data_IF_635793553239
#
_entry.id   IF_635793553239
#
_cell.length_a   1.000
_cell.length_b   1.000
_cell.length_c   1.000
_cell.angle_alpha   90.00
_cell.angle_beta   90.00
_cell.angle_gamma   90.00
#
_symmetry.space_group_name_H-M   'P 1'
#
loop_
_entity.id
_entity.type
_entity.pdbx_description
1 polymer ?
#
# COMPACT_ATOMS: atom_id res chain seq x y z
N UNK A 1 1.47 -37.07 23.72
CA UNK A 1 0.76 -35.87 23.55
C UNK A 1 1.40 -34.99 23.51
N UNK A 2 1.66 -34.59 22.90
CA UNK A 2 2.54 -32.97 21.80
C UNK A 2 1.36 -32.07 21.45
N UNK A 3 1.75 -30.76 22.20
CA UNK A 3 0.98 -29.74 21.54
C UNK A 3 0.83 -29.56 19.69
N UNK A 4 -0.43 -28.89 19.61
CA UNK A 4 -0.76 -28.89 18.23
C UNK A 4 -0.11 -27.00 17.50
N UNK A 5 0.32 -27.04 16.91
CA UNK A 5 0.59 -25.35 16.21
C UNK A 5 1.86 -25.04 16.56
N UNK A 6 3.19 -25.71 16.10
CA UNK A 6 4.05 -24.89 15.44
C UNK A 6 3.44 -24.85 13.34
N UNK A 7 2.67 -23.51 13.66
CA UNK A 7 2.57 -22.95 12.43
C UNK A 7 3.80 -22.48 11.75
N UNK A 8 4.52 -22.69 10.43
CA UNK A 8 5.96 -22.97 10.01
C UNK A 8 5.70 -21.49 9.77
N UNK A 9 6.49 -20.41 10.19
CA UNK A 9 6.67 -19.61 10.18
C UNK A 9 7.81 -19.21 8.46
N UNK A 10 8.03 -20.29 8.08
CA UNK A 10 8.36 -20.07 6.65
C UNK A 10 7.22 -20.80 5.51
N UNK A 11 6.51 -21.21 6.45
CA UNK A 11 5.03 -21.54 5.18
C UNK A 11 4.67 -19.90 4.72
N UNK A 12 5.18 -19.08 5.03
CA UNK A 12 4.32 -17.70 4.62
C UNK A 12 5.82 -17.30 3.67
N UNK A 13 6.19 -18.13 3.08
CA UNK A 13 7.53 -17.19 2.31
C UNK A 13 6.95 -17.31 0.74
N UNK A 14 5.85 -19.15 0.66
CA UNK A 14 5.92 -19.21 -0.59
C UNK A 14 4.65 -18.89 -1.35
N UNK A 15 3.92 -17.91 -0.71
CA UNK A 15 2.59 -17.10 -1.45
C UNK A 15 3.22 -15.86 -1.61
N UNK A 16 4.06 -15.98 -2.53
CA UNK A 16 4.37 -14.32 -3.22
C UNK A 16 3.83 -14.56 -5.24
N UNK A 17 3.03 -13.93 -5.24
CA UNK A 17 2.76 -14.24 -7.10
C UNK A 17 3.87 -13.81 -7.75
N UNK A 18 4.32 -15.04 -8.93
CA UNK A 18 5.31 -14.43 -9.68
C UNK A 18 5.96 -12.96 -9.94
N UNK A 19 5.06 -12.02 -10.25
CA UNK A 19 5.10 -10.87 -10.15
C UNK A 19 6.26 -10.58 -9.02
N UNK A 20 5.55 -10.59 -7.48
CA UNK A 20 6.60 -10.36 -6.58
C UNK A 20 7.76 -11.42 -6.25
N UNK A 21 7.96 -12.75 -6.85
CA UNK A 21 8.84 -13.37 -6.91
C UNK A 21 10.00 -12.35 -8.47
N UNK A 22 10.73 -11.51 -7.54
CA UNK A 22 11.87 -11.01 -8.32
C UNK A 22 12.71 -11.29 -7.24
N UNK A 23 13.17 -11.77 -6.82
CA UNK A 23 14.30 -12.51 -5.98
C UNK A 23 14.68 -10.83 -5.12
N UNK A 24 14.96 -10.32 -6.13
CA UNK A 24 15.99 -9.23 -5.55
C UNK A 24 15.31 -8.03 -4.68
N UNK A 25 13.88 -7.74 -4.83
CA UNK A 25 13.05 -6.18 -4.03
C UNK A 25 13.06 -7.09 -2.87
N UNK A 26 12.22 -8.09 -2.12
CA UNK A 26 11.89 -8.20 -0.78
C UNK A 26 13.22 -8.99 0.10
N UNK A 27 14.25 -9.96 -0.57
CA UNK A 27 15.36 -9.59 0.25
C UNK A 27 16.32 -8.64 0.02
N UNK A 28 16.24 -7.18 -0.60
CA UNK A 28 16.87 -6.54 -0.31
C UNK A 28 16.47 -5.50 0.45
N UNK A 29 15.12 -5.50 0.52
CA UNK A 29 14.79 -4.95 1.62
C UNK A 29 14.42 -5.22 3.14
N UNK A 30 14.32 -7.05 2.93
CA UNK A 30 15.04 -7.62 4.68
C UNK A 30 15.97 -6.96 4.81
N UNK A 31 17.44 -7.15 4.25
CA UNK A 31 18.51 -6.69 4.55
C UNK A 31 18.73 -5.51 4.82
N UNK A 32 18.14 -4.46 4.42
CA UNK A 32 18.14 -3.07 4.58
C UNK A 32 16.88 -2.69 5.77
N UNK A 33 16.20 -2.81 6.07
CA UNK A 33 15.44 -2.64 6.85
C UNK A 33 15.34 -3.55 8.43
N UNK A 34 15.61 -4.95 7.88
CA UNK A 34 15.72 -5.80 9.26
C UNK A 34 16.93 -6.08 9.50
N UNK A 35 17.44 -6.86 8.74
CA UNK A 35 18.93 -7.39 9.36
C UNK A 35 19.89 -6.43 9.46
N UNK A 36 20.25 -5.62 8.55
CA UNK A 36 21.66 -4.62 8.70
C UNK A 36 21.08 -3.71 10.14
N UNK A 37 20.18 -3.27 9.99
CA UNK A 37 20.16 -1.92 11.46
C UNK A 37 20.03 -2.33 12.78
N UNK A 38 19.32 -4.11 12.66
CA UNK A 38 19.13 -4.92 14.06
C UNK A 38 20.15 -6.13 14.33
N UNK A 39 21.24 -5.93 13.46
CA UNK A 39 22.13 -6.81 13.56
C UNK A 39 22.21 -8.13 14.54
N UNK A 40 21.41 -9.20 14.33
CA UNK A 40 20.80 -10.38 15.12
C UNK A 40 22.49 -10.76 15.48
N UNK A 41 22.65 -10.84 17.20
CA UNK A 41 23.99 -11.89 17.78
C UNK A 41 23.96 -13.28 17.60
N UNK A 42 22.53 -13.79 17.90
CA UNK A 42 22.30 -15.26 17.32
C UNK A 42 21.36 -16.04 16.30
N UNK A 43 21.30 -17.22 15.88
CA UNK A 43 20.31 -17.51 15.22
C UNK A 43 19.37 -17.28 15.71
N UNK A 44 19.02 -17.56 16.34
CA UNK A 44 17.50 -17.69 17.06
C UNK A 44 16.74 -15.67 17.46
N UNK A 45 17.01 -14.86 17.77
CA UNK A 45 17.08 -13.68 17.33
C UNK A 45 17.01 -13.14 15.96
N UNK A 46 17.99 -13.65 15.24
CA UNK A 46 17.55 -13.47 13.59
C UNK A 46 16.81 -14.40 12.84
N UNK A 47 16.01 -15.20 13.86
CA UNK A 47 14.61 -16.33 13.16
C UNK A 47 13.14 -15.04 13.66
N UNK A 48 13.52 -14.98 15.09
CA UNK A 48 12.54 -14.15 15.36
C UNK A 48 12.50 -12.64 14.52
N UNK A 49 13.91 -11.83 14.31
CA UNK A 49 13.38 -10.52 13.61
C UNK A 49 12.66 -10.61 12.25
N UNK A 50 13.16 -11.66 11.52
CA UNK A 50 12.77 -12.09 10.14
C UNK A 50 11.20 -12.43 10.35
N UNK A 51 10.76 -13.41 11.36
CA UNK A 51 9.04 -13.45 11.40
C UNK A 51 8.43 -12.21 11.60
N UNK A 52 8.83 -11.49 12.58
CA UNK A 52 8.01 -10.40 12.51
C UNK A 52 8.13 -9.46 11.59
N UNK A 53 9.31 -9.20 10.86
CA UNK A 53 9.26 -8.48 9.24
C UNK A 53 8.52 -9.03 8.26
N UNK A 54 8.53 -10.28 8.07
CA UNK A 54 8.17 -10.76 7.20
C UNK A 54 5.85 -10.84 7.47
N UNK A 55 5.46 -11.39 8.44
CA UNK A 55 4.37 -10.32 9.18
C UNK A 55 4.07 -8.82 9.15
N UNK A 56 5.00 -7.69 9.14
CA UNK A 56 4.67 -6.90 9.01
C UNK A 56 4.43 -6.81 7.86
N UNK A 57 5.22 -7.22 6.80
CA UNK A 57 5.54 -7.00 5.16
C UNK A 57 4.04 -7.22 4.78
N UNK A 58 3.82 -8.46 5.20
CA UNK A 58 2.37 -9.68 4.60
C UNK A 58 1.24 -8.49 4.79
N UNK A 59 1.05 -8.27 6.06
CA UNK A 59 -0.01 -8.05 6.57
C UNK A 59 -0.42 -5.99 6.48
N UNK A 60 0.65 -5.72 6.87
CA UNK A 60 0.22 -4.09 6.94
C UNK A 60 1.06 -3.50 5.62
N UNK A 61 2.26 -4.07 4.73
CA UNK A 61 2.45 -3.14 3.69
C UNK A 61 1.96 -3.05 2.47
N UNK A 62 1.64 -2.07 2.04
CA UNK A 62 0.75 -1.53 0.98
C UNK A 62 1.71 -1.15 -0.27
N UNK A 63 1.23 -2.48 -1.31
CA UNK A 63 2.44 -2.19 -2.46
C UNK A 63 1.79 -1.71 -3.70
N UNK A 64 2.17 -0.51 -4.34
CA UNK A 64 2.11 -0.07 -5.53
C UNK A 64 2.00 -0.83 -6.96
N UNK A 65 2.76 -1.59 -6.79
CA UNK A 65 2.67 -3.20 -7.70
C UNK A 65 1.78 -3.81 -8.12
N UNK A 66 0.62 -4.29 -7.11
CA UNK A 66 -0.40 -4.67 -6.88
C UNK A 66 -1.40 -4.04 -6.26
N UNK A 67 -1.80 -2.78 -6.47
CA UNK A 67 -3.00 -1.85 -6.36
C UNK A 67 -2.87 -1.40 -5.03
N UNK A 68 -1.83 -1.26 -4.60
CA UNK A 68 -1.58 -0.72 -3.10
C UNK A 68 -2.59 -1.54 -2.56
N UNK A 69 -2.37 -2.91 -2.40
CA UNK A 69 -3.42 -4.15 -1.24
C UNK A 69 -1.61 -4.52 -0.47
N UNK A 70 -2.15 -5.48 0.53
CA UNK A 70 -1.65 -6.12 1.24
C UNK A 70 -0.95 -7.40 0.43
N UNK A 71 0.31 -8.05 0.99
CA UNK A 71 0.11 -9.26 0.17
C UNK A 71 -0.87 -10.13 0.29
N UNK A 72 -0.83 -10.27 1.87
CA UNK A 72 -1.78 -11.35 2.66
C UNK A 72 -3.02 -11.43 1.80
N UNK A 73 -3.60 -9.70 1.86
CA UNK A 73 -5.26 -10.11 1.01
C UNK A 73 -5.21 -10.39 -0.42
N UNK A 74 -4.07 -10.34 -1.53
CA UNK A 74 -3.95 -10.62 -2.41
C UNK A 74 -3.85 -12.32 -2.21
N UNK A 75 -3.06 -13.06 -1.38
CA UNK A 75 -3.15 -14.06 -1.33
C UNK A 75 -3.99 -14.72 -0.71
N UNK A 76 -5.43 -14.20 -0.14
CA UNK A 76 -6.85 -14.40 0.29
C UNK A 76 -7.69 -14.34 -0.91
N UNK A 77 -7.27 -13.53 -2.01
CA UNK A 77 -8.43 -13.20 -3.11
C UNK A 77 -9.15 -11.97 -2.49
N UNK A 78 -8.88 -11.02 -1.89
CA UNK A 78 -9.70 -10.18 -1.44
C UNK A 78 -9.08 -8.76 -2.17
N UNK A 79 -8.72 -8.84 -3.42
CA UNK A 79 -8.11 -8.03 -4.11
C UNK A 79 -9.24 -6.99 -4.70
N UNK A 80 -10.26 -7.38 -5.43
CA UNK A 80 -11.05 -7.21 -5.92
C UNK A 80 -12.27 -6.41 -5.31
N UNK A 81 -12.52 -7.36 -4.07
CA UNK A 81 -13.30 -6.26 -3.09
C UNK A 81 -12.67 -5.10 -2.29
N UNK A 82 -11.45 -5.23 -2.01
CA UNK A 82 -11.41 -3.90 -1.95
C UNK A 82 -11.01 -2.85 -2.75
N UNK A 83 -10.39 -3.39 -4.14
CA UNK A 83 -10.41 -2.41 -5.32
C UNK A 83 -11.98 -1.95 -5.00
N UNK A 84 -12.84 -2.48 -5.31
CA UNK A 84 -13.91 -2.08 -5.46
C UNK A 84 -14.46 -1.34 -4.74
N UNK A 85 -14.42 -1.54 -3.52
CA UNK A 85 -15.04 -0.78 -2.15
C UNK A 85 -14.10 0.58 -2.63
N UNK A 86 -12.80 0.62 -2.85
CA UNK A 86 -12.20 2.23 -2.63
C UNK A 86 -12.64 2.66 -4.20
N UNK A 87 -13.05 2.09 -5.43
CA UNK A 87 -13.25 2.77 -6.60
C UNK A 87 -14.99 3.81 -5.76
N UNK A 88 -15.72 3.02 -5.38
CA UNK A 88 -16.96 3.54 -4.57
C UNK A 88 -16.88 5.05 -4.01
N UNK A 89 -15.86 4.50 -3.09
CA UNK A 89 -15.19 6.02 -2.19
C UNK A 89 -14.88 6.87 -3.31
N UNK A 90 -13.95 6.45 -4.08
CA UNK A 90 -13.67 7.88 -5.20
C UNK A 90 -14.39 8.44 -5.90
N UNK A 91 -15.83 7.29 -6.59
CA UNK A 91 -16.62 7.90 -7.27
C UNK A 91 -17.53 8.87 -6.54
N UNK A 92 -18.00 8.66 -5.08
CA UNK A 92 -18.77 9.55 -4.51
C UNK A 92 -17.26 10.83 -4.03
N UNK A 93 -16.48 10.75 -4.11
CA UNK A 93 -15.75 11.68 -3.97
C UNK A 93 -15.68 12.79 -4.81
N UNK A 94 -15.43 12.16 -6.23
CA UNK A 94 -15.77 13.09 -7.48
C UNK A 94 -17.10 13.83 -7.91
N UNK A 95 -17.69 12.95 -7.67
CA UNK A 95 -19.47 13.76 -7.40
C UNK A 95 -19.65 15.22 -6.41
N UNK A 96 -19.19 14.71 -5.37
CA UNK A 96 -19.03 16.02 -3.86
C UNK A 96 -18.33 17.25 -4.82
N UNK A 97 -16.83 16.62 -5.58
CA UNK A 97 -16.72 17.92 -6.47
C UNK A 97 -17.08 18.80 -7.73
N UNK A 98 -17.66 18.04 -8.07
CA UNK A 98 -19.04 18.24 -9.23
C UNK A 98 -19.93 19.43 -8.93
N UNK A 99 -20.27 18.92 -7.75
CA UNK A 99 -21.77 19.74 -7.26
C UNK A 99 -21.33 21.16 -6.21
N UNK A 100 -20.17 20.71 -5.63
CA UNK A 100 -19.22 22.17 -5.68
C UNK A 100 -19.15 22.74 -6.27
N UNK A 101 -18.21 22.56 -7.30
CA UNK A 101 -18.07 23.44 -8.57
C UNK A 101 -18.91 24.14 -9.52
N UNK A 102 -20.16 23.44 -9.70
CA UNK A 102 -21.79 23.62 -9.83
C UNK A 102 -22.24 24.91 -9.46
N UNK A 103 -21.84 25.06 -7.48
CA UNK A 103 -23.10 25.87 -6.46
C UNK A 103 -21.57 27.10 -6.95
N UNK A 104 -20.32 26.97 -7.04
CA UNK A 104 -19.42 28.28 -6.82
C UNK A 104 -19.28 29.24 -7.55
N UNK A 105 -19.68 29.05 -8.97
CA UNK A 105 -19.38 29.64 -9.76
C UNK A 105 -20.82 31.16 -9.89
N UNK A 106 -20.80 32.15 -9.71
CA UNK A 106 -21.55 33.06 -10.18
C UNK A 106 -20.87 33.38 -11.32
N UNK A 107 -21.66 33.80 -12.53
CA UNK A 107 -21.67 34.77 -13.83
C UNK A 107 -20.60 35.80 -13.69
N UNK A 108 -19.38 35.64 -14.28
CA UNK A 108 -18.04 36.73 -13.63
C UNK A 108 -18.91 37.48 -14.66
N UNK A 109 -19.57 38.55 -14.26
CA UNK A 109 -19.67 39.67 -15.03
C UNK A 109 -18.36 40.54 -15.57
N UNK A 110 -17.91 40.29 -16.36
CA UNK A 110 -16.44 40.78 -16.81
C UNK A 110 -16.43 42.29 -16.80
N UNK A 111 -16.00 42.91 -15.48
CA UNK A 111 -15.61 44.47 -15.62
C UNK A 111 -14.31 44.37 -17.22
N UNK A 112 -14.56 45.40 -17.83
CA UNK A 112 -13.44 45.20 -18.89
C UNK A 112 -12.39 46.28 -18.58
N UNK A 113 -11.23 45.43 -18.71
CA UNK A 113 -9.57 46.93 -17.98
C UNK A 113 -10.00 48.01 -18.65
N UNK A 114 -9.83 49.29 -18.03
CA UNK A 114 -9.80 50.19 -18.53
C UNK A 114 -8.45 50.18 -19.48
N UNK A 115 -8.19 51.16 -20.44
CA UNK A 115 -7.27 51.04 -21.21
C UNK A 115 -6.49 52.52 -20.69
N UNK A 116 -5.09 51.58 -20.45
CA UNK A 116 -4.69 52.68 -19.87
C UNK A 116 -3.45 53.91 -20.75
N UNK A 117 -3.84 54.85 -20.93
CA UNK A 117 -3.07 56.09 -21.49
C UNK A 117 -1.72 55.83 -21.56
N UNK A 118 -0.74 55.56 -22.67
CA UNK A 118 0.41 55.79 -22.55
C UNK A 118 1.18 56.56 -22.36
N UNK A 119 1.42 57.18 -22.01
CA UNK A 119 2.43 58.79 -22.16
C UNK A 119 3.79 58.18 -22.86
#
# INVERSE_FOLDING_TARGET
MHPPEWHDPCAYLTILPAEQRRTGTLAWSLKQECIRPKTPLNLEDARQLVAGYVLQYNNERLHSAIGYITPRNKLDDREAEIISARQRKLQQARQRRQTAKKTSFPPTTANPIPAVARV
#
